data_IF_591908221886
#
_entry.id   IF_591908221886
#
_cell.length_a   1.000
_cell.length_b   1.000
_cell.length_c   1.000
_cell.angle_alpha   90.00
_cell.angle_beta   90.00
_cell.angle_gamma   90.00
#
_symmetry.space_group_name_H-M   'P 1'
#
loop_
_entity.id
_entity.type
_entity.pdbx_description
1 polymer ?
#
# COMPACT_ATOMS: atom_id res chain seq x y z
N UNK A 1 -14.42 -31.25 -3.93
CA UNK A 1 -13.81 -32.69 -3.59
C UNK A 1 -14.24 -33.96 -5.19
N UNK A 2 -15.28 -33.72 -5.73
CA UNK A 2 -15.81 -34.59 -6.80
C UNK A 2 -14.23 -35.01 -7.82
N UNK A 3 -13.45 -33.46 -7.75
CA UNK A 3 -12.59 -34.27 -8.80
C UNK A 3 -11.51 -35.14 -8.19
N UNK A 4 -11.05 -35.54 -6.85
CA UNK A 4 -10.40 -36.40 -6.35
C UNK A 4 -10.59 -38.18 -6.95
N UNK A 5 -12.05 -38.13 -7.32
CA UNK A 5 -12.26 -39.77 -7.76
C UNK A 5 -11.29 -40.48 -8.67
N UNK A 6 -11.27 -41.37 -8.19
CA UNK A 6 -10.22 -41.66 -9.58
C UNK A 6 -10.11 -42.34 -10.69
N UNK A 7 -12.24 -41.77 -11.20
CA UNK A 7 -12.59 -42.19 -12.07
C UNK A 7 -12.37 -40.78 -13.56
N UNK A 8 -12.29 -39.66 -12.52
CA UNK A 8 -11.53 -38.54 -13.03
C UNK A 8 -9.90 -38.44 -13.51
N UNK A 9 -9.78 -38.63 -14.64
CA UNK A 9 -7.74 -38.83 -14.80
C UNK A 9 -7.87 -37.32 -15.83
N UNK A 10 -6.92 -36.70 -15.55
CA UNK A 10 -6.18 -35.37 -16.24
C UNK A 10 -5.77 -35.93 -17.45
N UNK A 11 -5.24 -36.91 -17.55
CA UNK A 11 -4.23 -37.28 -18.81
C UNK A 11 -5.48 -37.56 -20.04
N UNK A 12 -6.52 -37.68 -19.70
CA UNK A 12 -7.66 -37.87 -20.81
C UNK A 12 -8.11 -36.75 -21.26
N UNK A 13 -7.71 -35.52 -20.77
CA UNK A 13 -8.45 -34.12 -21.42
C UNK A 13 -7.20 -32.75 -21.24
N UNK A 14 -6.03 -33.35 -20.98
CA UNK A 14 -5.17 -32.36 -20.83
C UNK A 14 -4.40 -32.29 -22.27
N UNK A 15 -4.33 -30.93 -22.62
CA UNK A 15 -3.56 -30.13 -23.58
C UNK A 15 -2.49 -30.13 -23.52
N UNK A 16 -1.59 -30.91 -24.51
CA UNK A 16 0.20 -30.67 -24.92
C UNK A 16 0.19 -29.40 -25.51
N UNK A 17 0.83 -28.49 -25.35
CA UNK A 17 0.97 -27.29 -26.03
C UNK A 17 2.17 -28.01 -27.08
N UNK A 18 2.13 -27.54 -28.45
CA UNK A 18 3.70 -27.40 -29.74
C UNK A 18 4.55 -26.15 -28.74
N UNK A 19 5.78 -26.68 -28.42
CA UNK A 19 6.87 -25.56 -28.24
C UNK A 19 7.40 -24.72 -29.88
N UNK A 20 6.90 -23.45 -30.12
CA UNK A 20 7.60 -22.48 -31.10
C UNK A 20 9.18 -22.69 -31.55
N UNK A 21 9.02 -22.57 -32.49
CA UNK A 21 10.65 -22.23 -32.85
C UNK A 21 11.44 -20.85 -32.23
N UNK A 22 12.46 -21.05 -31.54
CA UNK A 22 13.20 -19.98 -31.16
C UNK A 22 13.43 -18.47 -31.86
N UNK A 23 13.46 -18.68 -33.10
CA UNK A 23 13.15 -17.84 -34.51
C UNK A 23 12.24 -16.75 -34.17
N UNK A 24 10.95 -17.61 -33.67
CA UNK A 24 9.69 -16.78 -33.98
C UNK A 24 9.25 -16.22 -32.66
N UNK A 25 10.34 -16.25 -31.07
CA UNK A 25 9.68 -16.03 -30.33
C UNK A 25 11.01 -14.64 -29.90
N UNK A 26 10.86 -13.61 -28.38
CA UNK A 26 11.53 -13.25 -28.16
C UNK A 26 12.01 -13.56 -26.90
N UNK A 27 11.94 -15.17 -26.22
CA UNK A 27 12.28 -16.15 -25.76
C UNK A 27 13.77 -16.71 -25.90
N UNK A 28 14.38 -17.09 -24.64
CA UNK A 28 15.25 -17.98 -24.68
C UNK A 28 14.93 -19.50 -24.20
N UNK A 29 15.82 -20.37 -25.09
CA UNK A 29 15.23 -22.22 -24.90
C UNK A 29 15.45 -22.18 -23.43
N UNK A 30 15.97 -21.80 -22.79
CA UNK A 30 16.05 -22.33 -21.22
C UNK A 30 14.43 -21.67 -20.79
N UNK A 31 14.03 -20.51 -21.25
CA UNK A 31 12.66 -19.47 -20.62
C UNK A 31 11.21 -20.39 -21.27
N UNK A 32 11.50 -20.99 -22.32
CA UNK A 32 10.70 -21.79 -23.12
C UNK A 32 10.12 -23.19 -22.10
N UNK A 33 11.10 -23.38 -21.98
CA UNK A 33 10.77 -24.80 -21.31
C UNK A 33 10.78 -24.96 -19.90
N UNK A 34 10.89 -23.43 -19.02
CA UNK A 34 10.10 -22.98 -17.67
C UNK A 34 8.82 -22.30 -17.74
N UNK A 35 8.31 -22.07 -18.90
CA UNK A 35 6.81 -21.43 -19.00
C UNK A 35 5.62 -22.40 -18.84
N UNK A 36 4.50 -22.04 -18.40
CA UNK A 36 3.51 -22.86 -17.37
C UNK A 36 2.86 -22.96 -19.05
N UNK A 37 3.10 -23.10 -20.48
CA UNK A 37 1.75 -23.84 -21.96
C UNK A 37 3.21 -24.44 -21.61
N UNK A 38 4.73 -24.73 -22.17
CA UNK A 38 5.75 -25.81 -22.68
C UNK A 38 6.53 -26.73 -21.60
N UNK A 39 6.30 -26.29 -20.54
CA UNK A 39 6.93 -27.10 -19.49
C UNK A 39 5.84 -28.72 -19.49
N UNK A 40 4.52 -28.97 -19.63
CA UNK A 40 3.99 -29.97 -19.72
C UNK A 40 2.52 -30.27 -20.37
N UNK A 41 1.88 -31.02 -19.88
CA UNK A 41 0.47 -31.24 -20.69
C UNK A 41 -0.59 -29.95 -19.64
N UNK A 42 -1.20 -29.01 -20.31
CA UNK A 42 -1.58 -28.59 -19.05
C UNK A 42 -3.10 -29.12 -19.25
N UNK A 43 -3.36 -28.74 -18.13
CA UNK A 43 -4.85 -29.22 -16.72
C UNK A 43 -5.62 -28.36 -17.54
N UNK A 44 -6.89 -27.93 -18.21
CA UNK A 44 -7.67 -26.76 -18.34
C UNK A 44 -8.37 -26.59 -17.07
N UNK A 45 -8.66 -27.58 -16.01
CA UNK A 45 -9.19 -27.50 -15.18
C UNK A 45 -8.58 -26.82 -13.88
N UNK A 46 -7.28 -26.64 -13.94
CA UNK A 46 -6.34 -25.92 -12.96
C UNK A 46 -6.45 -24.52 -13.08
N UNK A 47 -6.95 -24.01 -14.24
CA UNK A 47 -7.42 -22.49 -14.51
C UNK A 47 -9.11 -22.00 -13.45
N UNK A 48 -9.77 -22.89 -13.86
CA UNK A 48 -10.67 -22.96 -12.82
C UNK A 48 -10.36 -23.18 -11.50
N UNK A 49 -9.23 -23.28 -11.28
CA UNK A 49 -8.85 -23.42 -9.65
C UNK A 49 -9.08 -25.57 -9.14
N UNK A 50 -9.48 -25.77 -10.05
CA UNK A 50 -9.99 -27.32 -9.78
C UNK A 50 -8.11 -27.79 -10.56
N UNK A 51 -7.90 -28.44 -8.93
CA UNK A 51 -6.45 -29.48 -8.98
C UNK A 51 -6.72 -30.49 -8.07
N UNK A 52 -6.43 -32.08 -9.02
CA UNK A 52 -6.19 -33.46 -8.33
C UNK A 52 -4.82 -33.50 -7.67
N UNK A 53 -5.03 -33.64 -6.00
CA UNK A 53 -3.60 -33.60 -5.29
C UNK A 53 -3.62 -34.65 -4.35
N UNK A 54 -2.61 -35.85 -4.33
CA UNK A 54 -2.55 -36.73 -3.48
C UNK A 54 -1.29 -36.39 -3.12
N UNK A 55 -0.88 -36.25 -2.01
CA UNK A 55 -1.73 -36.82 -0.89
C UNK A 55 -2.12 -35.47 -0.01
N UNK A 56 -1.87 -34.37 -0.06
CA UNK A 56 -1.95 -33.45 0.70
C UNK A 56 -2.49 -31.88 0.16
N UNK A 57 -2.42 -31.98 -1.52
CA UNK A 57 -2.79 -30.85 -2.07
C UNK A 57 -4.40 -30.39 -1.97
N UNK A 58 -5.47 -31.45 -2.03
CA UNK A 58 -6.41 -31.27 -1.51
C UNK A 58 -6.95 -31.07 -0.47
N UNK A 59 -6.28 -31.30 0.58
CA UNK A 59 -6.43 -30.76 2.15
C UNK A 59 -5.87 -29.13 1.97
N UNK A 60 -5.19 -28.97 1.40
CA UNK A 60 -4.95 -26.92 1.82
C UNK A 60 -5.97 -26.55 1.34
N UNK A 61 -6.52 -27.00 -0.36
CA UNK A 61 -7.47 -25.60 -0.85
C UNK A 61 -9.03 -25.91 -0.29
N UNK A 62 -9.13 -27.62 0.14
CA UNK A 62 -10.45 -27.44 0.91
C UNK A 62 -10.15 -26.88 2.53
N UNK A 63 -8.90 -26.73 3.12
CA UNK A 63 -9.15 -26.07 4.33
C UNK A 63 -8.50 -24.56 4.15
N UNK A 64 -8.24 -24.35 3.14
CA UNK A 64 -8.28 -22.72 3.15
C UNK A 64 -10.31 -22.40 2.78
N UNK A 65 -10.90 -22.94 2.02
CA UNK A 65 -12.69 -22.66 1.85
C UNK A 65 -12.86 -23.03 3.04
N UNK A 66 -12.59 -23.97 3.84
CA UNK A 66 -12.93 -24.28 4.54
C UNK A 66 -13.05 -23.51 6.45
N UNK A 67 -12.23 -22.64 6.13
CA UNK A 67 -11.74 -21.63 6.84
C UNK A 67 -12.39 -20.87 6.58
N UNK A 68 -12.27 -20.33 5.28
CA UNK A 68 -13.46 -18.92 5.15
C UNK A 68 -14.65 -19.09 5.45
N UNK A 69 -15.29 -20.69 5.00
CA UNK A 69 -16.88 -20.59 5.77
C UNK A 69 -16.77 -20.75 7.24
N UNK A 70 -15.56 -21.22 7.61
CA UNK A 70 -16.15 -21.23 9.17
C UNK A 70 -15.81 -19.79 9.91
N UNK A 71 -15.48 -18.61 9.35
CA UNK A 71 -15.29 -17.68 9.38
C UNK A 71 -16.38 -16.71 9.05
N UNK A 72 -17.09 -17.15 8.24
CA UNK A 72 -18.26 -16.51 7.64
C UNK A 72 -19.61 -17.16 9.10
N UNK A 73 -19.59 -18.47 9.02
CA UNK A 73 -20.51 -18.88 10.15
C UNK A 73 -20.13 -18.34 11.34
N UNK A 74 -18.86 -18.31 12.11
CA UNK A 74 -18.62 -17.57 13.49
C UNK A 74 -19.22 -15.87 13.07
N UNK A 75 -18.92 -14.97 11.64
CA UNK A 75 -19.09 -14.03 11.93
C UNK A 75 -20.91 -13.91 12.17
N UNK A 76 -21.79 -14.70 11.91
CA UNK A 76 -22.86 -14.69 11.95
C UNK A 76 -23.22 -15.04 13.29
N UNK A 77 -22.33 -16.14 13.99
CA UNK A 77 -23.01 -16.49 15.44
C UNK A 77 -22.69 -15.40 16.24
N UNK A 78 -21.79 -14.05 16.29
CA UNK A 78 -21.20 -13.43 16.97
C UNK A 78 -22.42 -12.40 16.70
N UNK A 79 -22.79 -11.90 15.94
CA UNK A 79 -24.11 -11.19 15.53
C UNK A 79 -25.39 -11.86 16.00
N UNK A 80 -25.25 -12.72 15.86
CA UNK A 80 -26.75 -13.52 16.75
C UNK A 80 -27.05 -13.48 18.21
N UNK A 81 -25.40 -13.72 18.78
CA UNK A 81 -25.24 -13.83 20.51
C UNK A 81 -25.24 -12.11 20.50
N UNK A 82 -24.41 -11.46 20.22
CA UNK A 82 -24.88 -9.67 20.03
C UNK A 82 -26.04 -9.75 20.17
N UNK A 83 -27.22 -9.64 19.87
CA UNK A 83 -28.50 -9.50 19.40
C UNK A 83 -28.97 -10.40 20.49
N UNK A 84 -28.68 -11.74 20.63
CA UNK A 84 -29.41 -12.08 21.92
C UNK A 84 -29.27 -11.84 23.45
N UNK A 85 -27.61 -11.14 23.56
CA UNK A 85 -27.55 -10.47 24.77
C UNK A 85 -28.25 -9.25 25.12
N UNK A 86 -28.57 -8.35 24.28
CA UNK A 86 -29.16 -7.42 24.07
C UNK A 86 -30.76 -7.27 24.60
N UNK A 87 -31.49 -8.25 23.69
CA UNK A 87 -32.68 -8.44 23.83
C UNK A 87 -32.60 -8.92 25.66
N UNK A 88 -31.95 -9.85 26.32
CA UNK A 88 -32.09 -10.51 27.57
C UNK A 88 -31.52 -9.78 28.64
N UNK A 89 -31.09 -8.27 28.18
CA UNK A 89 -30.34 -7.49 29.06
C UNK A 89 -31.24 -6.38 28.88
N UNK A 90 -32.00 -5.89 28.09
CA UNK A 90 -32.87 -4.70 27.55
C UNK A 90 -31.78 -4.03 27.23
N UNK A 91 -30.44 -4.03 27.09
CA UNK A 91 -29.81 -3.11 25.98
C UNK A 91 -29.78 -2.18 24.91
N UNK A 92 -29.74 -1.00 24.35
CA UNK A 92 -29.64 -0.47 23.75
C UNK A 92 -28.67 -0.88 22.70
N UNK A 93 -28.30 -0.60 21.76
CA UNK A 93 -26.92 -0.24 20.85
C UNK A 93 -26.21 0.93 20.89
N UNK A 94 -25.21 0.47 21.56
CA UNK A 94 -24.22 2.08 21.69
C UNK A 94 -23.75 2.63 20.54
N UNK A 95 -24.34 3.88 21.11
CA UNK A 95 -24.39 4.98 19.89
C UNK A 95 -22.58 5.06 19.18
N UNK A 96 -22.90 5.15 17.91
CA UNK A 96 -21.64 5.54 17.15
C UNK A 96 -20.76 3.76 17.30
N UNK A 97 -21.25 2.87 17.67
CA UNK A 97 -20.91 1.43 17.88
C UNK A 97 -19.44 1.39 18.13
N UNK A 98 -19.10 2.01 19.15
CA UNK A 98 -18.22 2.24 20.30
C UNK A 98 -18.05 0.72 21.18
N UNK A 99 -16.43 -0.07 21.29
CA UNK A 99 -16.80 -0.93 22.19
C UNK A 99 -16.82 -0.37 23.73
N UNK A 100 -15.48 0.76 24.19
CA UNK A 100 -15.90 1.27 25.54
C UNK A 100 -16.77 2.38 25.79
N UNK A 101 -18.11 2.27 26.42
CA UNK A 101 -19.23 3.40 26.82
C UNK A 101 -18.51 4.82 27.09
N UNK A 102 -17.41 4.77 27.91
CA UNK A 102 -16.73 5.60 28.90
C UNK A 102 -16.10 6.23 28.28
N UNK A 103 -15.71 5.80 27.04
CA UNK A 103 -14.72 6.64 26.00
C UNK A 103 -15.29 7.69 25.12
N UNK A 104 -16.23 8.52 25.62
CA UNK A 104 -16.20 9.97 24.98
C UNK A 104 -15.29 11.59 25.02
N UNK A 105 -15.68 12.42 24.02
CA UNK A 105 -14.64 13.37 23.73
C UNK A 105 -14.59 14.28 24.59
N UNK A 106 -15.55 14.54 25.83
CA UNK A 106 -15.56 14.58 27.49
C UNK A 106 -14.57 14.43 27.66
N UNK A 107 -14.67 13.00 28.09
CA UNK A 107 -14.08 12.16 28.96
C UNK A 107 -12.53 12.23 28.34
N UNK A 108 -11.86 12.62 27.26
CA UNK A 108 -10.80 12.52 26.64
C UNK A 108 -9.67 13.14 27.90
N UNK A 109 -10.36 14.13 28.09
CA UNK A 109 -8.54 15.22 28.27
C UNK A 109 -8.68 14.69 29.95
N UNK A 110 -9.87 13.56 30.61
CA UNK A 110 -9.46 13.53 32.78
C UNK A 110 -8.36 12.93 32.64
N UNK A 111 -7.96 11.53 32.21
CA UNK A 111 -7.48 11.13 33.03
C UNK A 111 -6.26 9.71 31.85
N UNK A 112 -5.42 9.94 31.26
CA UNK A 112 -4.86 8.55 30.92
C UNK A 112 -5.59 7.51 30.39
N UNK A 113 -6.46 6.33 31.13
CA UNK A 113 -7.38 5.72 30.16
C UNK A 113 -8.35 6.02 30.10
N UNK A 114 -8.50 7.06 30.35
CA UNK A 114 -10.26 7.64 29.42
C UNK A 114 -9.99 7.81 28.07
N UNK A 115 -8.77 8.52 28.05
CA UNK A 115 -7.95 8.74 26.69
C UNK A 115 -7.74 7.75 25.89
N UNK A 116 -7.34 6.54 26.35
CA UNK A 116 -7.18 5.04 25.73
C UNK A 116 -8.35 4.75 25.29
N UNK A 117 -9.01 4.14 26.23
CA UNK A 117 -10.34 3.86 25.80
C UNK A 117 -10.69 4.42 24.31
N UNK A 118 -11.55 6.22 24.34
CA UNK A 118 -11.54 7.07 23.65
C UNK A 118 -10.59 6.78 22.10
N UNK A 119 -9.32 6.41 22.49
CA UNK A 119 -8.72 5.96 20.94
C UNK A 119 -9.27 4.76 20.30
N UNK A 120 -9.14 4.00 21.64
CA UNK A 120 -9.26 2.48 21.32
C UNK A 120 -10.54 2.71 20.01
N UNK A 121 -11.83 3.15 20.67
CA UNK A 121 -13.29 3.71 19.47
C UNK A 121 -13.36 4.69 18.70
N UNK A 122 -12.28 5.64 19.12
CA UNK A 122 -12.35 6.26 17.56
C UNK A 122 -11.22 6.81 16.96
N UNK A 123 -10.05 6.12 17.30
CA UNK A 123 -8.96 6.02 16.18
C UNK A 123 -8.56 6.10 14.68
N UNK A 124 -10.02 5.13 13.84
CA UNK A 124 -9.63 5.53 12.34
C UNK A 124 -10.87 7.08 12.50
N UNK A 125 -11.44 6.57 13.32
CA UNK A 125 -12.63 8.56 13.14
C UNK A 125 -11.64 9.86 13.31
N UNK A 126 -10.57 9.70 13.90
CA UNK A 126 -9.82 10.54 13.89
C UNK A 126 -8.99 11.00 12.88
N UNK A 127 -8.31 9.66 12.58
CA UNK A 127 -6.87 9.75 11.68
C UNK A 127 -6.98 8.63 10.67
N UNK A 128 -8.40 8.61 9.66
CA UNK A 128 -8.30 7.47 9.31
C UNK A 128 -7.91 7.93 7.44
N UNK A 129 -7.72 9.09 7.35
CA UNK A 129 -7.32 9.74 6.36
C UNK A 129 -5.55 9.90 6.04
N UNK A 130 -5.25 9.72 7.24
CA UNK A 130 -3.60 10.03 7.28
C UNK A 130 -3.34 7.99 7.60
N UNK A 131 -4.32 7.19 7.91
CA UNK A 131 -4.06 5.75 7.83
C UNK A 131 -4.22 5.49 6.40
N UNK A 132 -5.17 5.71 5.22
CA UNK A 132 -5.35 6.01 3.78
C UNK A 132 -4.61 6.05 3.14
N UNK A 133 -3.77 7.44 3.39
CA UNK A 133 -2.64 7.52 2.71
C UNK A 133 -1.51 7.25 3.02
N UNK A 134 -0.98 6.86 3.92
CA UNK A 134 0.14 5.56 4.80
C UNK A 134 0.01 4.28 3.61
N UNK A 135 -1.23 3.74 4.12
CA UNK A 135 -1.53 2.55 2.86
C UNK A 135 -1.11 3.02 1.64
N UNK A 136 -1.68 3.62 0.92
CA UNK A 136 -1.41 4.28 -0.34
C UNK A 136 0.06 4.47 -1.04
N UNK A 137 0.49 4.73 0.26
CA UNK A 137 2.00 4.70 0.15
C UNK A 137 2.92 3.56 0.21
N UNK A 138 2.08 2.63 1.14
CA UNK A 138 2.96 1.46 1.51
C UNK A 138 2.59 0.33 0.13
N UNK A 139 1.10 0.45 -0.44
CA UNK A 139 1.09 0.28 -1.87
C UNK A 139 2.02 0.45 -2.70
N UNK A 140 2.46 1.81 -3.12
CA UNK A 140 3.45 2.49 -4.16
C UNK A 140 5.16 1.77 -3.32
N UNK A 141 4.90 1.76 -2.22
CA UNK A 141 6.27 1.41 -1.81
C UNK A 141 6.26 -0.26 -2.28
N UNK A 142 5.36 -1.01 -2.11
CA UNK A 142 5.95 -2.45 -2.12
C UNK A 142 5.97 -2.72 -3.53
N UNK A 143 5.13 -2.09 -4.29
CA UNK A 143 5.11 -1.99 -5.41
C UNK A 143 5.90 -1.26 -6.59
N UNK A 144 7.00 -2.22 -7.26
CA UNK A 144 7.41 -1.10 -8.50
C UNK A 144 7.08 -1.34 -9.65
N UNK A 145 5.82 -1.07 -10.04
CA UNK A 145 5.44 -1.72 -11.55
C UNK A 145 4.32 -0.04 -12.28
N UNK A 146 4.04 -0.34 -13.14
CA UNK A 146 3.31 0.74 -13.87
C UNK A 146 1.83 1.64 -13.60
N UNK A 147 1.24 0.03 -12.81
CA UNK A 147 -0.15 0.10 -12.55
C UNK A 147 -0.29 1.49 -11.06
N UNK A 148 0.77 1.14 -10.41
CA UNK A 148 1.24 1.78 -9.06
C UNK A 148 1.05 3.04 -9.19
N UNK A 149 1.70 3.92 -10.87
CA UNK A 149 1.64 5.16 -11.27
C UNK A 149 0.27 5.82 -11.25
N UNK A 150 -0.51 5.31 -11.16
CA UNK A 150 -2.16 5.45 -11.50
C UNK A 150 -2.64 5.61 -9.98
N UNK A 151 -2.07 4.96 -9.10
CA UNK A 151 -2.34 5.22 -7.77
C UNK A 151 -1.74 6.40 -7.13
N UNK A 152 -0.52 6.90 -7.45
CA UNK A 152 -0.11 8.11 -7.53
C UNK A 152 -0.17 8.97 -8.02
N UNK A 153 -0.68 9.24 -9.14
CA UNK A 153 -1.66 10.39 -9.50
C UNK A 153 -2.91 10.73 -8.60
N UNK A 154 -3.58 9.29 -8.58
CA UNK A 154 -4.46 9.58 -7.32
C UNK A 154 -4.39 10.28 -6.31
N UNK A 155 -3.25 9.77 -5.30
CA UNK A 155 -2.73 10.41 -4.34
C UNK A 155 -2.65 11.75 -4.30
N UNK A 156 -1.31 11.97 -5.31
CA UNK A 156 -1.85 13.54 -5.41
C UNK A 156 -2.83 14.49 -6.22
N UNK A 157 -3.79 13.69 -6.64
CA UNK A 157 -5.16 14.91 -6.52
C UNK A 157 -6.14 14.61 -5.53
N UNK A 158 -5.64 13.62 -4.41
CA UNK A 158 -6.54 14.02 -3.44
C UNK A 158 -5.02 14.85 -2.36
N UNK A 159 -4.26 15.06 -3.03
CA UNK A 159 -3.39 15.66 -1.63
C UNK A 159 -3.27 17.38 -1.98
N UNK A 160 -3.71 17.57 -3.63
CA UNK A 160 -3.69 18.90 -4.15
C UNK A 160 -4.81 19.38 -3.61
N UNK A 161 -5.92 18.81 -3.28
CA UNK A 161 -7.20 19.01 -2.27
C UNK A 161 -6.95 19.28 -0.45
N UNK A 162 -6.28 20.35 -0.44
CA UNK A 162 -5.95 20.87 1.08
C UNK A 162 -7.35 20.37 1.71
N UNK A 163 -8.38 20.99 1.42
CA UNK A 163 -9.75 20.60 2.52
C UNK A 163 -9.98 18.95 2.70
N UNK A 164 -10.57 18.81 4.06
CA UNK A 164 -11.55 17.64 4.18
C UNK A 164 -12.40 17.60 3.11
N UNK A 165 -12.94 19.00 3.53
CA UNK A 165 -14.59 18.88 2.29
C UNK A 165 -14.28 18.83 1.27
N UNK A 166 -13.14 19.14 0.21
CA UNK A 166 -12.81 19.01 -0.77
C UNK A 166 -12.62 17.79 -1.20
N UNK A 167 -11.90 16.43 -0.13
CA UNK A 167 -11.27 15.43 -0.53
C UNK A 167 -12.83 14.68 -0.51
N UNK A 168 -13.47 14.76 0.52
CA UNK A 168 -14.86 14.02 1.21
C UNK A 168 -15.72 13.90 -0.35
N UNK A 169 -15.89 15.31 -1.48
CA UNK A 169 -16.69 15.04 -2.47
C UNK A 169 -15.51 14.67 -3.45
N UNK A 170 -14.32 14.16 -3.61
CA UNK A 170 -13.82 13.10 -4.35
C UNK A 170 -14.11 11.70 -4.33
N UNK A 171 -14.08 11.46 -2.76
CA UNK A 171 -13.73 10.50 -1.97
C UNK A 171 -14.59 9.25 -2.72
N UNK A 172 -15.93 9.21 -2.83
CA UNK A 172 -16.61 7.92 -3.49
C UNK A 172 -16.22 7.62 -4.73
N UNK A 173 -15.75 8.76 -5.71
CA UNK A 173 -15.43 8.59 -7.27
C UNK A 173 -13.70 7.51 -6.61
N UNK A 174 -13.16 8.13 -6.22
CA UNK A 174 -11.87 7.10 -5.62
C UNK A 174 -12.26 5.81 -5.15
N UNK A 175 -12.81 5.49 -4.64
CA UNK A 175 -13.46 3.84 -3.83
C UNK A 175 -14.04 2.93 -4.95
N UNK A 176 -14.72 3.86 -5.56
CA UNK A 176 -14.94 2.97 -7.13
C UNK A 176 -13.92 3.03 -8.13
N UNK A 177 -12.75 4.11 -8.35
CA UNK A 177 -11.57 3.90 -8.87
C UNK A 177 -10.54 2.35 -8.59
N UNK A 178 -10.52 2.53 -7.12
CA UNK A 178 -9.76 1.52 -6.36
C UNK A 178 -10.75 -0.15 -6.58
N UNK A 179 -12.11 0.19 -6.38
CA UNK A 179 -12.88 -1.09 -6.97
C UNK A 179 -12.68 -1.64 -7.86
N UNK A 180 -13.14 -0.91 -8.92
CA UNK A 180 -13.10 -1.31 -10.54
C UNK A 180 -11.02 -1.72 -10.71
N UNK A 181 -10.11 -1.12 -10.30
CA UNK A 181 -9.22 -1.34 -10.29
C UNK A 181 -8.42 -2.27 -9.87
N UNK A 182 -8.88 -2.55 -8.73
CA UNK A 182 -8.53 -4.52 -8.04
C UNK A 182 -9.15 -5.49 -8.95
N UNK A 183 -10.45 -4.88 -9.04
CA UNK A 183 -10.90 -5.79 -10.38
C UNK A 183 -10.31 -6.73 -11.74
N UNK A 184 -9.71 -5.11 -12.21
CA UNK A 184 -9.01 -5.15 -13.11
C UNK A 184 -7.53 -5.60 -13.20
N UNK A 185 -6.81 -5.56 -11.79
CA UNK A 185 -5.46 -6.05 -11.67
C UNK A 185 -5.86 -7.65 -11.62
N UNK A 186 -7.00 -8.07 -10.98
CA UNK A 186 -6.95 -9.49 -10.58
C UNK A 186 -7.62 -10.27 -11.81
N UNK A 187 -8.07 -9.60 -12.95
CA UNK A 187 -7.93 -10.04 -14.03
C UNK A 187 -6.94 -10.70 -14.96
N UNK A 188 -6.15 -9.64 -14.64
CA UNK A 188 -4.57 -9.09 -15.25
C UNK A 188 -4.21 -10.75 -14.80
N UNK A 189 -3.97 -10.71 -13.28
CA UNK A 189 -3.44 -11.97 -12.84
C UNK A 189 -4.00 -13.13 -13.35
N UNK A 190 -5.33 -13.63 -13.67
CA UNK A 190 -5.68 -14.45 -14.30
C UNK A 190 -5.71 -15.02 -15.48
N UNK A 191 -5.26 -14.05 -16.66
CA UNK A 191 -4.86 -13.89 -17.31
C UNK A 191 -6.10 -15.14 -18.87
N UNK A 192 -5.32 -15.76 -19.94
CA UNK A 192 -6.26 -16.35 -20.44
C UNK A 192 -6.11 -17.89 -20.31
N UNK A 193 -7.16 -18.99 -20.53
CA UNK A 193 -6.51 -20.32 -20.19
C UNK A 193 -5.65 -20.68 -21.06
N UNK A 194 -4.38 -21.44 -20.35
CA UNK A 194 -3.03 -21.99 -21.00
C UNK A 194 -3.77 -23.19 -21.60
N UNK A 195 -4.93 -24.05 -21.32
CA UNK A 195 -5.32 -25.00 -22.11
C UNK A 195 -5.34 -24.58 -24.02
N UNK A 196 -5.46 -23.28 -24.16
CA UNK A 196 -5.99 -23.08 -25.49
C UNK A 196 -4.53 -22.77 -26.36
N UNK A 197 -3.58 -23.00 -25.80
CA UNK A 197 -1.70 -23.02 -26.29
C UNK A 197 -1.83 -22.01 -26.99
N UNK A 198 -2.64 -20.53 -26.44
CA UNK A 198 -2.36 -19.31 -27.27
C UNK A 198 -1.56 -18.55 -26.91
N UNK A 199 -0.26 -18.12 -26.97
CA UNK A 199 0.58 -17.10 -26.00
C UNK A 199 0.64 -15.88 -26.25
N UNK A 200 0.74 -14.73 -25.55
CA UNK A 200 0.48 -13.70 -25.52
C UNK A 200 1.54 -13.06 -26.87
N UNK A 201 0.64 -11.70 -27.38
CA UNK A 201 0.91 -11.34 -28.68
C UNK A 201 2.24 -10.38 -28.40
N UNK A 202 2.71 -9.96 -27.27
CA UNK A 202 3.72 -9.29 -26.66
C UNK A 202 5.26 -10.03 -27.17
N UNK A 203 4.99 -11.26 -26.79
CA UNK A 203 6.59 -12.16 -26.95
C UNK A 203 6.87 -12.42 -28.52
N UNK A 204 5.45 -11.92 -29.33
CA UNK A 204 6.22 -12.27 -31.02
C UNK A 204 6.73 -11.32 -31.77
N UNK A 205 5.84 -10.01 -31.20
CA UNK A 205 6.38 -8.66 -31.58
C UNK A 205 7.72 -8.64 -31.85
N UNK A 206 8.36 -8.43 -33.23
CA UNK A 206 9.55 -8.02 -33.87
C UNK A 206 10.30 -6.94 -33.79
N UNK A 207 8.61 -5.74 -33.24
CA UNK A 207 8.87 -4.26 -33.70
C UNK A 207 9.67 -3.61 -32.35
N UNK A 208 9.07 -4.11 -31.19
CA UNK A 208 10.01 -3.79 -29.76
C UNK A 208 10.10 -5.21 -29.31
N UNK A 209 11.70 -5.30 -28.71
CA UNK A 209 12.35 -6.23 -27.90
C UNK A 209 11.75 -6.46 -26.68
N UNK A 210 10.73 -6.65 -25.90
CA UNK A 210 9.97 -6.71 -24.38
C UNK A 210 10.67 -7.64 -23.75
N UNK A 211 11.41 -6.92 -23.59
CA UNK A 211 12.38 -7.95 -22.54
C UNK A 211 11.84 -8.09 -21.48
N UNK A 212 12.04 -9.61 -20.33
CA UNK A 212 11.21 -10.18 -19.46
C UNK A 212 10.66 -9.06 -18.45
N UNK A 213 11.48 -8.81 -17.93
CA UNK A 213 11.79 -7.50 -17.01
C UNK A 213 11.03 -6.65 -17.19
N UNK A 214 10.93 -5.99 -18.36
CA UNK A 214 9.44 -4.71 -19.04
C UNK A 214 8.11 -5.46 -18.82
N UNK A 215 8.09 -6.28 -18.93
CA UNK A 215 6.63 -7.07 -19.36
C UNK A 215 6.67 -6.89 -17.75
N UNK A 216 7.29 -7.80 -16.85
CA UNK A 216 6.78 -7.68 -15.62
C UNK A 216 6.74 -6.57 -14.48
N UNK A 217 7.63 -5.75 -14.95
CA UNK A 217 7.53 -3.91 -14.77
C UNK A 217 5.96 -3.35 -15.43
N UNK A 218 5.33 -3.81 -16.47
CA UNK A 218 4.20 -3.31 -17.23
C UNK A 218 3.25 -3.61 -16.67
N UNK A 219 3.63 -5.12 -15.28
CA UNK A 219 2.09 -5.81 -14.97
C UNK A 219 1.25 -6.58 -15.50
N UNK A 220 1.97 -6.52 -17.09
CA UNK A 220 1.13 -7.71 -17.80
C UNK A 220 0.87 -8.84 -17.89
N UNK A 221 -0.16 -9.48 -17.88
CA UNK A 221 -0.14 -11.41 -18.12
C UNK A 221 0.92 -11.98 -18.76
N UNK A 222 1.18 -13.28 -18.17
CA UNK A 222 2.46 -13.77 -18.73
C UNK A 222 2.43 -15.47 -18.56
N UNK A 223 3.24 -15.90 -18.94
CA UNK A 223 3.50 -17.91 -18.76
C UNK A 223 3.96 -17.83 -18.21
N UNK A 224 5.61 -17.08 -18.32
CA UNK A 224 6.94 -16.82 -18.29
C UNK A 224 6.63 -16.24 -16.44
N UNK A 225 6.88 -15.12 -16.77
CA UNK A 225 6.65 -14.09 -15.75
C UNK A 225 5.66 -13.81 -15.11
N UNK A 226 5.05 -14.67 -15.14
CA UNK A 226 3.55 -14.57 -14.19
C UNK A 226 3.84 -13.46 -13.02
N UNK A 227 2.38 -12.67 -13.19
CA UNK A 227 2.38 -11.08 -12.20
C UNK A 227 2.27 -11.88 -10.76
N UNK A 228 3.00 -11.84 -9.81
CA UNK A 228 2.65 -11.70 -8.60
C UNK A 228 1.39 -11.40 -7.74
N UNK A 229 0.53 -12.16 -7.28
CA UNK A 229 -0.55 -11.81 -7.02
C UNK A 229 -0.65 -11.60 -5.24
N UNK A 230 0.23 -11.92 -4.53
CA UNK A 230 0.02 -11.67 -3.28
C UNK A 230 0.31 -10.18 -2.99
N UNK A 231 0.78 -9.40 -3.84
CA UNK A 231 1.02 -8.26 -3.76
C UNK A 231 -0.24 -7.53 -3.81
N UNK A 232 -1.16 -8.12 -4.21
CA UNK A 232 -3.15 -7.70 -4.27
C UNK A 232 -3.68 -7.54 -3.16
N UNK A 233 -2.90 -8.18 -1.93
CA UNK A 233 -3.37 -8.25 -0.57
C UNK A 233 -3.28 -6.65 -0.12
N UNK A 234 -2.23 -5.88 -0.47
CA UNK A 234 -1.86 -4.40 -0.04
C UNK A 234 -2.92 -3.67 -0.77
N UNK A 235 -3.14 -4.13 -2.35
CA UNK A 235 -4.55 -3.10 -2.37
C UNK A 235 -5.86 -3.45 -1.93
N UNK A 236 -6.32 -4.44 -1.71
CA UNK A 236 -7.51 -4.99 -0.92
C UNK A 236 -7.57 -4.30 -0.06
N UNK A 237 -6.75 -4.02 1.29
CA UNK A 237 -6.48 -3.35 2.53
C UNK A 237 -6.39 -1.82 2.25
N UNK A 238 -5.89 -1.70 0.56
CA UNK A 238 -6.32 -0.31 0.48
C UNK A 238 -7.69 -0.01 0.59
N UNK A 239 -8.30 -0.62 -0.35
CA UNK A 239 -9.53 -0.76 -0.41
C UNK A 239 -10.26 -0.52 0.22
N UNK A 240 -10.29 -1.33 1.83
CA UNK A 240 -11.16 -1.69 2.92
C UNK A 240 -10.59 -0.59 3.48
N UNK A 241 -9.32 -0.20 3.64
CA UNK A 241 -9.66 1.49 4.49
C UNK A 241 -9.85 2.67 3.79
N UNK A 242 -9.81 2.55 2.46
CA UNK A 242 -10.91 4.05 1.70
C UNK A 242 -12.22 3.50 1.95
N UNK A 243 -13.00 2.39 2.19
CA UNK A 243 -14.16 2.37 2.47
C UNK A 243 -14.56 2.46 3.49
N UNK A 244 -13.95 2.70 4.83
CA UNK A 244 -14.01 2.59 5.91
C UNK A 244 -14.11 4.13 5.86
N UNK A 245 -13.12 5.02 5.62
CA UNK A 245 -12.83 6.27 5.29
C UNK A 245 -14.45 6.97 4.77
N UNK A 246 -14.51 6.43 3.72
CA UNK A 246 -16.11 6.96 3.12
C UNK A 246 -17.58 7.02 4.17
N UNK A 247 -17.80 5.84 4.89
CA UNK A 247 -17.83 5.48 5.95
C UNK A 247 -17.47 6.67 7.29
N UNK A 248 -16.73 6.97 7.60
CA UNK A 248 -16.58 7.73 8.65
C UNK A 248 -16.89 9.70 7.90
N UNK A 249 -16.80 9.64 6.61
CA UNK A 249 -17.01 10.98 5.93
C UNK A 249 -19.03 11.25 6.05
N UNK A 250 -19.36 9.84 5.98
CA UNK A 250 -20.72 10.09 6.05
C UNK A 250 -21.10 10.05 8.09
N UNK A 251 -20.56 9.89 8.80
CA UNK A 251 -20.83 9.10 10.08
C UNK A 251 -20.56 11.03 10.70
N UNK A 252 -19.47 11.81 9.76
CA UNK A 252 -19.32 13.01 10.34
C UNK A 252 -20.28 13.79 10.17
N UNK A 253 -21.17 13.62 9.41
CA UNK A 253 -22.35 14.59 8.87
C UNK A 253 -23.67 14.16 9.99
N UNK A 254 -23.28 13.06 10.62
CA UNK A 254 -24.48 13.24 12.25
C UNK A 254 -24.18 13.48 13.35
N UNK A 255 -25.10 13.94 14.02
CA UNK A 255 -24.95 14.44 15.20
C UNK A 255 -24.97 13.74 16.27
N UNK A 256 -25.33 12.38 16.50
CA UNK A 256 -24.79 11.31 17.82
C UNK A 256 -23.25 11.14 17.39
N UNK A 257 -23.02 11.37 16.24
CA UNK A 257 -20.77 11.05 16.30
C UNK A 257 -20.42 12.16 16.93
N UNK A 258 -21.22 13.40 16.22
CA UNK A 258 -20.37 14.49 16.69
C UNK A 258 -20.03 14.68 18.45
N UNK A 259 -21.12 14.19 19.08
CA UNK A 259 -21.76 14.42 20.62
C UNK A 259 -20.49 12.93 20.87
N UNK A 260 -20.68 12.12 20.31
CA UNK A 260 -19.68 11.20 21.41
C UNK A 260 -18.03 11.20 20.74
N UNK A 261 -17.43 11.85 19.61
CA UNK A 261 -16.42 11.69 19.00
C UNK A 261 -16.05 12.81 19.05
N UNK A 262 -16.73 14.12 19.11
CA UNK A 262 -16.32 15.75 18.27
C UNK A 262 -16.72 16.01 16.85
N UNK A 263 -16.62 16.68 16.33
CA UNK A 263 -16.20 17.63 14.82
C UNK A 263 -14.76 17.53 14.59
N UNK A 264 -14.66 17.13 13.59
CA UNK A 264 -13.49 16.60 13.01
C UNK A 264 -13.23 17.83 11.76
N UNK A 265 -13.37 19.13 12.24
CA UNK A 265 -13.03 20.27 11.20
C UNK A 265 -11.98 20.64 10.91
N UNK A 266 -11.14 21.08 9.75
CA UNK A 266 -10.12 21.52 9.44
C UNK A 266 -9.72 22.97 9.84
N UNK A 267 -11.44 23.60 10.43
CA UNK A 267 -10.90 25.23 10.97
C UNK A 267 -10.44 25.08 12.69
N UNK A 268 -9.12 25.79 12.50
CA UNK A 268 -8.26 25.99 13.83
C UNK A 268 -9.45 27.13 14.90
N UNK A 269 -9.74 28.09 14.28
CA UNK A 269 -10.36 29.22 15.01
C UNK A 269 -11.88 28.95 15.51
N UNK A 270 -12.04 29.04 16.80
CA UNK A 270 -13.48 28.79 17.08
C UNK A 270 -14.00 30.08 16.52
N UNK A 271 -15.65 30.25 16.60
CA UNK A 271 -15.67 31.11 15.84
C UNK A 271 -15.59 32.13 17.00
N UNK A 272 -15.56 33.52 16.47
CA UNK A 272 -15.16 34.57 17.29
C UNK A 272 -15.95 35.16 18.54
N UNK A 273 -15.76 34.55 19.64
CA UNK A 273 -16.21 34.95 21.06
C UNK A 273 -16.58 33.34 22.11
N UNK A 274 -16.02 32.62 21.46
CA UNK A 274 -16.66 31.19 22.03
C UNK A 274 -15.27 30.85 22.92
N UNK A 275 -15.15 30.54 23.73
CA UNK A 275 -14.09 29.82 24.54
C UNK A 275 -13.02 28.61 24.24
N UNK A 276 -12.00 28.31 23.96
CA UNK A 276 -11.06 27.52 24.03
C UNK A 276 -11.70 26.36 24.34
N UNK A 277 -11.93 24.98 24.08
CA UNK A 277 -12.72 24.14 24.10
C UNK A 277 -11.75 23.10 24.87
N UNK A 278 -10.58 23.24 24.91
CA UNK A 278 -9.55 22.31 26.03
C UNK A 278 -8.87 23.39 27.03
N UNK A 279 -8.66 22.84 28.09
CA UNK A 279 -8.05 23.62 28.69
C UNK A 279 -6.43 23.57 29.07
N UNK A 280 -6.16 24.62 29.47
CA UNK A 280 -4.69 24.61 29.53
C UNK A 280 -3.35 23.50 29.79
N UNK A 281 -3.02 22.93 29.36
CA UNK A 281 -2.23 21.58 29.23
C UNK A 281 -0.26 21.69 29.51
N UNK A 282 -0.04 23.14 29.35
CA UNK A 282 1.03 23.62 29.41
C UNK A 282 2.13 23.11 30.78
N UNK A 283 0.71 23.05 32.16
CA UNK A 283 1.52 23.45 33.39
C UNK A 283 1.45 21.79 33.80
N UNK A 284 1.40 20.43 32.71
CA UNK A 284 1.61 19.57 33.46
C UNK A 284 0.77 18.69 34.55
N UNK A 285 -0.19 18.97 34.88
CA UNK A 285 -0.74 18.59 36.18
C UNK A 285 -1.23 17.16 36.08
N UNK A 286 -1.41 16.87 34.97
CA UNK A 286 -1.70 15.21 34.87
C UNK A 286 -0.60 14.53 33.90
N UNK A 287 -0.24 13.30 34.19
CA UNK A 287 0.49 12.43 33.21
C UNK A 287 0.05 12.55 31.91
N UNK A 288 -1.38 12.56 31.83
CA UNK A 288 -1.76 13.32 30.47
C UNK A 288 -1.35 14.23 29.69
N UNK A 289 -1.49 15.07 30.32
CA UNK A 289 -1.01 16.61 29.88
C UNK A 289 0.46 16.38 29.79
N UNK A 290 1.36 16.18 30.80
CA UNK A 290 2.58 15.64 30.20
C UNK A 290 3.01 15.01 28.74
N UNK A 291 2.15 13.94 28.71
CA UNK A 291 2.18 13.22 27.43
C UNK A 291 1.82 13.93 26.04
N UNK A 292 0.43 14.93 26.45
CA UNK A 292 0.10 16.03 25.39
C UNK A 292 1.14 17.35 25.24
N UNK A 293 1.72 17.57 25.98
CA UNK A 293 2.88 18.44 26.11
C UNK A 293 4.36 17.38 25.10
N UNK A 294 4.67 16.64 25.47
CA UNK A 294 5.26 15.76 24.97
C UNK A 294 5.01 15.52 23.04
N UNK A 295 3.83 15.70 22.83
CA UNK A 295 3.56 15.30 21.67
C UNK A 295 3.47 16.47 21.19
N UNK A 296 2.86 17.58 21.54
CA UNK A 296 1.88 18.86 20.87
C UNK A 296 3.52 19.81 20.43
N UNK A 297 4.09 19.91 21.86
CA UNK A 297 5.53 20.45 21.85
C UNK A 297 6.76 19.63 21.01
N UNK A 298 7.14 18.66 21.54
CA UNK A 298 8.64 17.62 21.11
C UNK A 298 8.24 17.22 19.87
N UNK A 299 7.35 16.55 19.29
CA UNK A 299 7.06 16.24 18.30
C UNK A 299 7.85 16.91 16.88
N UNK A 300 7.52 17.89 16.80
CA UNK A 300 7.90 19.11 15.63
C UNK A 300 9.42 19.04 15.36
N UNK A 301 10.32 18.67 16.28
CA UNK A 301 11.91 18.50 16.02
C UNK A 301 11.81 17.07 15.85
N UNK A 302 11.50 15.97 16.36
CA UNK A 302 11.49 15.15 15.89
C UNK A 302 11.41 14.77 14.91
N UNK A 303 10.44 14.91 14.43
CA UNK A 303 10.11 14.80 12.85
C UNK A 303 11.05 15.62 11.71
N UNK A 304 11.76 16.77 12.38
CA UNK A 304 12.82 17.30 11.40
C UNK A 304 13.98 16.36 11.33
N UNK A 305 14.46 15.62 12.84
CA UNK A 305 15.01 14.75 12.56
C UNK A 305 14.96 13.43 11.98
N UNK A 306 13.42 13.10 11.74
CA UNK A 306 13.15 11.78 10.79
C UNK A 306 13.69 12.40 9.30
N UNK A 307 13.23 13.62 8.82
CA UNK A 307 13.80 14.71 7.81
C UNK A 307 15.04 14.64 7.53
N UNK A 308 16.06 15.13 8.59
CA UNK A 308 17.11 14.43 8.44
C UNK A 308 18.03 13.45 8.00
N UNK A 309 17.60 12.40 9.00
CA UNK A 309 17.89 10.96 8.92
C UNK A 309 17.26 10.48 7.42
N UNK A 310 16.50 10.69 6.72
CA UNK A 310 15.70 10.37 5.25
C UNK A 310 16.88 10.94 3.96
N UNK A 311 17.03 11.89 4.61
CA UNK A 311 18.59 12.88 3.54
C UNK A 311 19.57 12.67 3.27
N UNK A 312 20.07 12.29 4.63
CA UNK A 312 21.31 11.95 5.16
C UNK A 312 21.76 10.37 4.78
N UNK A 313 20.58 9.68 4.55
CA UNK A 313 20.69 7.68 4.73
C UNK A 313 21.31 7.79 3.04
N UNK A 314 20.45 8.58 2.45
CA UNK A 314 20.86 8.22 1.00
C UNK A 314 21.22 9.02 -0.02
N UNK A 315 22.36 9.07 -0.41
CA UNK A 315 22.71 10.51 -0.78
C UNK A 315 22.40 10.44 -2.53
N UNK A 316 21.31 11.15 -2.55
CA UNK A 316 20.14 11.72 -4.07
C UNK A 316 20.21 12.78 -3.95
N UNK A 317 19.78 13.96 -5.54
CA UNK A 317 19.32 14.92 -5.62
C UNK A 317 18.20 15.03 -4.61
N UNK A 318 16.96 14.11 -4.41
CA UNK A 318 16.09 13.56 -3.62
C UNK A 318 16.46 13.69 -2.24
N UNK A 319 17.63 13.46 -1.89
CA UNK A 319 18.09 13.70 -0.40
C UNK A 319 18.09 14.78 -0.08
N UNK A 320 19.14 15.65 -0.89
CA UNK A 320 19.89 16.56 -1.05
C UNK A 320 18.35 18.26 -0.81
N UNK A 321 17.45 17.89 -1.32
CA UNK A 321 16.51 18.61 -0.99
C UNK A 321 15.51 18.22 0.24
N UNK A 322 15.61 17.38 1.24
CA UNK A 322 15.15 16.65 2.10
C UNK A 322 16.54 17.42 3.42
N UNK A 323 17.57 17.64 3.22
CA UNK A 323 18.56 18.38 3.97
C UNK A 323 17.83 19.90 3.87
N UNK A 324 18.50 20.37 2.51
CA UNK A 324 17.99 21.80 2.16
C UNK A 324 16.80 22.38 3.26
N UNK A 325 15.49 21.34 3.29
CA UNK A 325 13.87 21.58 3.80
C UNK A 325 14.69 21.36 5.63
N UNK A 326 15.55 20.81 5.88
CA UNK A 326 15.20 20.26 6.56
C UNK A 326 15.95 21.40 7.66
N UNK A 327 17.30 21.96 6.76
CA UNK A 327 18.52 23.30 7.34
C UNK A 327 17.19 24.57 7.52
N UNK A 328 16.31 24.54 6.74
CA UNK A 328 15.55 25.68 6.25
C UNK A 328 14.63 26.00 7.18
N UNK A 329 13.97 24.48 7.94
CA UNK A 329 13.00 24.42 9.23
C UNK A 329 13.38 25.06 10.29
N UNK A 330 14.93 24.00 10.52
CA UNK A 330 15.91 24.40 11.54
C UNK A 330 15.86 26.05 11.95
N UNK A 331 16.13 26.58 11.12
CA UNK A 331 16.78 28.16 10.92
C UNK A 331 15.39 28.93 11.15
N UNK A 332 14.65 28.51 10.32
CA UNK A 332 13.46 29.10 10.99
C UNK A 332 12.05 28.66 11.65
N UNK A 333 12.37 27.88 12.23
CA UNK A 333 11.56 26.61 12.73
C UNK A 333 10.98 27.51 14.27
N UNK A 334 11.81 28.13 14.96
CA UNK A 334 11.54 29.05 16.45
C UNK A 334 10.15 30.55 16.10
N UNK A 335 10.36 30.73 14.63
CA UNK A 335 9.75 32.11 13.94
C UNK A 335 8.66 31.32 13.59
N UNK A 336 8.47 29.97 12.54
CA UNK A 336 7.51 29.73 12.01
C UNK A 336 6.48 29.26 12.86
N UNK A 337 7.10 28.54 14.29
CA UNK A 337 6.17 28.19 15.38
C UNK A 337 5.47 29.28 15.65
N UNK A 338 5.49 30.84 15.60
CA UNK A 338 5.21 32.48 16.15
C UNK A 338 3.98 32.84 15.21
N UNK A 339 4.09 32.39 13.94
CA UNK A 339 3.54 32.72 12.81
C UNK A 339 2.17 32.20 12.82
N UNK A 340 1.09 32.87 12.11
CA UNK A 340 -0.47 32.63 11.91
C UNK A 340 -0.28 30.46 10.92
N UNK A 341 -1.09 30.12 11.51
CA UNK A 341 -1.63 29.09 10.97
C UNK A 341 -1.23 28.69 9.92
N UNK A 342 -1.63 29.94 8.80
CA UNK A 342 -2.11 29.25 7.05
C UNK A 342 -0.81 29.40 6.49
N UNK A 343 0.39 30.61 7.28
CA UNK A 343 1.57 30.40 6.62
C UNK A 343 2.61 28.85 6.98
N UNK A 344 1.89 28.34 8.07
CA UNK A 344 3.13 27.30 8.61
C UNK A 344 2.46 26.34 8.00
N UNK A 345 0.94 25.86 7.28
CA UNK A 345 0.28 24.91 6.82
C UNK A 345 0.87 24.67 5.43
N UNK A 346 1.25 26.17 4.74
CA UNK A 346 1.38 26.10 3.36
C UNK A 346 2.81 25.63 3.02
N UNK A 347 3.74 26.12 3.83
CA UNK A 347 5.14 25.68 4.24
C UNK A 347 4.94 23.79 4.25
N UNK A 348 4.22 23.57 5.35
CA UNK A 348 3.66 21.67 5.50
C UNK A 348 3.32 21.18 4.50
N UNK A 349 2.65 21.90 3.51
CA UNK A 349 1.77 21.33 2.33
C UNK A 349 2.93 21.34 1.44
N UNK A 350 3.82 22.31 0.93
CA UNK A 350 4.69 22.06 0.07
C UNK A 350 5.55 20.68 0.53
N UNK A 351 6.22 20.63 1.77
CA UNK A 351 7.45 19.37 2.49
C UNK A 351 6.24 18.07 1.81
N UNK A 352 4.91 17.60 2.35
CA UNK A 352 4.24 17.13 2.45
C UNK A 352 4.54 16.08 0.40
N UNK A 353 4.32 17.72 -0.31
CA UNK A 353 4.13 17.93 -1.80
C UNK A 353 5.36 17.00 -2.18
N UNK A 354 5.96 17.84 -1.60
CA UNK A 354 7.48 17.06 -2.31
C UNK A 354 7.95 15.72 -2.22
N UNK A 355 7.68 15.14 -0.81
CA UNK A 355 7.61 14.13 -0.24
C UNK A 355 6.89 13.00 -1.41
N UNK A 356 6.04 13.06 -1.47
CA UNK A 356 5.05 12.18 -2.59
C UNK A 356 5.12 12.23 -4.26
N UNK A 357 5.98 13.53 -4.27
CA UNK A 357 6.52 13.90 -5.67
C UNK A 357 7.92 13.02 -5.77
N UNK A 358 8.16 13.05 -4.81
CA UNK A 358 9.85 11.52 -4.68
C UNK A 358 9.44 10.81 -4.99
N UNK A 359 8.39 9.95 -3.87
CA UNK A 359 7.83 8.80 -4.47
C UNK A 359 7.40 8.57 -5.76
N UNK A 360 6.67 9.07 -6.63
CA UNK A 360 6.34 8.61 -7.73
C UNK A 360 7.45 9.19 -8.24
N UNK A 361 8.08 9.73 -8.38
CA UNK A 361 9.38 10.07 -9.81
C UNK A 361 10.69 8.71 -9.28
N UNK A 362 10.79 8.36 -8.00
CA UNK A 362 11.33 6.98 -7.89
C UNK A 362 10.72 5.76 -8.37
N UNK A 363 9.46 5.93 -8.44
CA UNK A 363 8.65 4.60 -9.46
C UNK A 363 8.96 4.57 -10.73
N UNK A 364 8.46 6.14 -11.02
CA UNK A 364 9.01 6.02 -12.59
C UNK A 364 10.49 5.97 -12.89
N UNK A 365 11.37 6.38 -12.36
CA UNK A 365 12.91 6.04 -12.10
C UNK A 365 13.67 4.81 -12.00
N UNK A 366 12.60 3.69 -11.41
CA UNK A 366 12.50 2.52 -11.37
C UNK A 366 12.02 1.10 -12.84
N UNK A 367 11.62 2.14 -13.80
CA UNK A 367 11.69 1.59 -14.91
C UNK A 367 13.09 1.57 -15.49
N UNK A 368 13.72 2.66 -15.37
CA UNK A 368 15.20 2.75 -16.21
C UNK A 368 16.56 2.10 -15.29
N UNK A 369 15.76 2.06 -13.88
CA UNK A 369 17.07 1.09 -13.40
C UNK A 369 16.29 -0.79 -13.02
N UNK A 370 15.28 -1.18 -13.08
CA UNK A 370 15.28 -2.52 -13.27
C UNK A 370 15.27 -2.99 -14.84
N UNK A 371 14.41 -2.16 -15.71
CA UNK A 371 14.45 -2.85 -17.26
C UNK A 371 15.78 -2.59 -17.66
N UNK A 372 16.54 -1.60 -17.98
CA UNK A 372 17.50 -0.74 -18.92
C UNK A 372 18.49 -1.13 -18.02
N UNK A 373 19.07 -2.07 -17.05
CA UNK A 373 20.09 -2.23 -16.34
C UNK A 373 21.74 -2.16 -17.33
N UNK A 374 21.81 -2.68 -18.35
CA UNK A 374 22.89 -3.24 -19.36
C UNK A 374 23.17 -1.58 -20.24
N UNK A 375 21.89 -1.38 -20.76
CA UNK A 375 21.62 -0.15 -21.60
C UNK A 375 22.78 1.01 -20.71
N UNK A 376 21.69 1.10 -19.29
CA UNK A 376 22.45 2.32 -18.65
C UNK A 376 23.34 2.43 -18.07
N UNK A 377 24.11 1.01 -17.49
CA UNK A 377 25.25 0.95 -17.03
C UNK A 377 26.65 1.41 -18.36
N UNK A 378 26.21 0.59 -19.47
CA UNK A 378 27.14 1.04 -20.46
C UNK A 378 27.24 3.01 -20.78
N UNK A 379 26.19 3.24 -20.95
CA UNK A 379 26.46 4.61 -20.87
C UNK A 379 26.03 5.70 -20.39
N UNK A 380 25.17 5.48 -19.17
CA UNK A 380 24.89 6.25 -18.57
C UNK A 380 24.81 6.31 -16.78
N UNK A 381 26.04 5.84 -16.01
CA UNK A 381 26.82 5.16 -15.14
C UNK A 381 26.67 6.89 -14.10
N UNK A 382 26.23 7.49 -14.55
CA UNK A 382 26.67 8.99 -13.87
C UNK A 382 24.99 9.11 -13.07
N UNK A 383 24.11 8.97 -14.04
CA UNK A 383 22.42 8.75 -13.54
C UNK A 383 21.97 8.07 -12.83
N UNK A 384 22.39 6.89 -12.99
CA UNK A 384 22.52 5.81 -11.21
C UNK A 384 22.85 6.68 -10.25
N UNK A 385 23.89 6.55 -10.14
CA UNK A 385 24.83 7.59 -9.43
C UNK A 385 23.70 8.90 -8.60
N UNK A 386 23.48 9.65 -9.25
CA UNK A 386 22.56 10.98 -9.05
C UNK A 386 21.85 10.75 -8.44
N UNK A 387 20.35 9.82 -8.53
CA UNK A 387 19.30 9.38 -8.26
C UNK A 387 19.25 7.82 -7.58
N UNK A 388 20.25 7.59 -7.07
CA UNK A 388 20.92 6.40 -6.51
C UNK A 388 19.63 4.98 -6.45
N UNK A 389 19.67 4.93 -7.72
CA UNK A 389 19.02 3.77 -8.64
C UNK A 389 19.21 2.51 -7.69
N UNK A 390 18.05 1.82 -7.45
CA UNK A 390 18.03 0.93 -6.88
C UNK A 390 16.88 -0.02 -7.05
N UNK A 391 16.97 -1.43 -7.46
CA UNK A 391 15.43 -2.08 -7.51
C UNK A 391 15.72 -3.25 -6.59
N UNK A 392 14.29 -2.87 -5.99
CA UNK A 392 14.32 -3.30 -4.81
C UNK A 392 12.81 -4.60 -4.81
N UNK A 393 12.30 -4.89 -5.37
CA UNK A 393 11.53 -5.73 -6.47
C UNK A 393 12.03 -7.08 -6.10
N UNK A 394 11.64 -8.26 -5.52
CA UNK A 394 12.21 -9.10 -5.46
C UNK A 394 11.76 -9.74 -6.84
N UNK A 395 12.95 -10.66 -7.83
CA UNK A 395 12.81 -11.42 -8.70
C UNK A 395 12.90 -10.81 -10.06
N UNK A 396 13.52 -9.47 -10.21
CA UNK A 396 14.29 -8.61 -11.21
C UNK A 396 15.65 -9.28 -10.54
N UNK A 397 16.82 -9.03 -11.94
CA UNK A 397 17.63 -9.75 -11.56
C UNK A 397 18.81 -9.35 -10.31
N UNK A 398 19.13 -10.97 -9.84
CA UNK A 398 19.54 -11.34 -8.77
C UNK A 398 21.13 -10.68 -8.73
N UNK A 399 21.39 -9.63 -8.16
CA UNK A 399 23.01 -8.98 -8.27
C UNK A 399 24.04 -10.12 -7.57
N UNK A 400 24.05 -11.25 -7.24
CA UNK A 400 24.77 -12.19 -6.92
C UNK A 400 25.73 -12.55 -7.52
N UNK A 401 25.24 -12.40 -9.29
CA UNK A 401 26.07 -12.79 -10.44
C UNK A 401 27.14 -11.82 -10.82
N UNK A 402 27.88 -10.70 -10.19
CA UNK A 402 28.74 -10.09 -10.17
C UNK A 402 30.08 -9.86 -9.74
N UNK A 403 30.28 -10.69 -9.26
CA UNK A 403 31.52 -10.98 -8.32
C UNK A 403 32.37 -12.60 -9.03
N UNK A 404 32.12 -12.71 -10.23
CA UNK A 404 32.97 -13.63 -10.96
C UNK A 404 33.08 -13.03 -12.32
N UNK A 405 33.96 -12.20 -12.77
CA UNK A 405 34.18 -11.28 -14.17
C UNK A 405 34.85 -10.46 -14.33
N UNK A 406 36.44 -11.07 -14.17
CA UNK A 406 37.35 -10.09 -14.08
C UNK A 406 37.25 -8.59 -15.26
N UNK A 407 37.25 -7.11 -14.59
CA UNK A 407 36.92 -6.14 -15.34
C UNK A 407 36.85 -4.95 -14.18
N UNK A 408 37.59 -3.39 -14.76
CA UNK A 408 38.31 -2.59 -13.29
C UNK A 408 37.62 -2.52 -12.33
N UNK A 409 38.56 -2.44 -11.23
CA UNK A 409 37.82 -2.47 -10.28
C UNK A 409 37.11 -0.97 -9.71
N UNK A 410 36.20 -0.34 -9.82
CA UNK A 410 36.18 1.06 -9.57
C UNK A 410 34.10 0.84 -8.88
N UNK A 411 33.80 -0.43 -8.89
CA UNK A 411 32.21 -0.06 -8.32
C UNK A 411 32.07 -0.88 -6.80
N UNK A 412 31.63 0.01 -5.87
CA UNK A 412 31.60 0.00 -4.58
C UNK A 412 30.37 1.39 -3.90
N UNK A 413 29.33 0.83 -4.21
CA UNK A 413 27.98 1.68 -3.81
C UNK A 413 28.14 1.30 -2.30
N UNK A 414 28.29 1.96 -1.16
CA UNK A 414 28.30 1.76 0.22
C UNK A 414 26.84 1.23 0.20
N UNK A 415 26.98 0.18 1.37
CA UNK A 415 25.98 -1.21 1.68
C UNK A 415 24.75 -0.28 1.80
N UNK A 416 23.97 -0.66 0.53
CA UNK A 416 22.41 -0.02 0.70
C UNK A 416 21.26 -1.14 0.88
N UNK A 417 21.33 -1.83 1.80
CA UNK A 417 20.31 -2.65 2.28
C UNK A 417 19.01 -2.23 2.77
N UNK A 418 18.13 -1.62 2.65
CA UNK A 418 17.09 -1.81 3.78
C UNK A 418 17.44 -2.69 4.54
N UNK A 419 17.34 -2.53 5.56
CA UNK A 419 17.15 -3.52 6.69
C UNK A 419 15.94 -4.41 6.40
N UNK A 420 15.90 -5.83 6.18
CA UNK A 420 14.93 -6.37 5.83
C UNK A 420 14.78 -6.70 7.57
N UNK A 421 13.70 -6.01 8.04
CA UNK A 421 13.06 -5.99 9.12
C UNK A 421 11.92 -7.52 8.81
N UNK A 422 12.85 -8.58 8.66
CA UNK A 422 11.83 -9.87 8.43
C UNK A 422 11.52 -10.62 10.30
N UNK A 423 10.96 -10.89 10.58
CA UNK A 423 10.59 -11.94 11.88
C UNK A 423 11.42 -12.86 11.78
#
# INVERSE_FOLDING_TARGET
>A
MLYQLKVVSPHQYSSNCTEPLPNSTNLQKTEISRSVLYRGPVDPANWFGVRKGFPNLGYIQVRNHLQILLLLVFEAMVYRCQEHHRHRNQLAPLPAQAVCAGGTRQRLDRDLPSCLKYFVNFFFYKFGLEVCFLAAVNVIGQRMNFMVILHGCWLLAALTRRRREAIARLWPNYCLFLALFLLYQYLLCLGMPPALCIDYPWRWSQAIPMNSALIKWLYLPDFFSVPNSTNLISDFLLLLCASQQWQVFSAERTEEWQRMAGVNTDQLEPLRGEPNPVPNFIHCRSYLDMLKVAVFRYLFWLVLVVVFVTGATRISIFGLGYLLACFCLLLFGTSLQQQDTRSRLVLWDCLILYNVTIIISKNILSLLSCVFVEQMQSSFCWVIQLFSLVCTVKGYYNRECAGRRGGPRDWRLPGADLAAVHP
#
